data_IF_252545338880
#
_entry.id   IF_252545338880
#
_cell.length_a   1.000
_cell.length_b   1.000
_cell.length_c   1.000
_cell.angle_alpha   90.00
_cell.angle_beta   90.00
_cell.angle_gamma   90.00
#
_symmetry.space_group_name_H-M   'P 1'
#
loop_
_entity.id
_entity.type
_entity.pdbx_description
1 polymer ?
#
# COMPACT_ATOMS: atom_id res chain seq x y z
N UNK A 1 28.88 -20.66 11.36
CA UNK A 1 28.25 -20.54 10.12
C UNK A 1 26.79 -20.31 9.84
N UNK A 2 26.30 -21.26 9.93
CA UNK A 2 24.78 -21.32 9.53
C UNK A 2 23.92 -20.59 10.83
N UNK A 3 24.27 -20.63 11.79
CA UNK A 3 23.41 -20.02 12.96
C UNK A 3 23.16 -18.49 12.79
N UNK A 4 24.51 -17.81 12.04
CA UNK A 4 24.31 -16.46 12.18
C UNK A 4 23.23 -15.36 11.14
N UNK A 5 22.94 -16.83 9.83
CA UNK A 5 21.92 -16.10 8.98
C UNK A 5 20.82 -16.20 9.02
N UNK A 6 20.12 -17.17 10.38
CA UNK A 6 19.15 -17.45 10.47
C UNK A 6 18.70 -16.28 11.39
N UNK A 7 19.58 -15.88 12.16
CA UNK A 7 19.19 -14.04 12.65
C UNK A 7 18.97 -13.56 12.47
N UNK A 8 19.19 -13.24 10.62
CA UNK A 8 19.20 -11.78 9.96
C UNK A 8 17.34 -11.87 9.50
N UNK A 9 16.77 -13.18 8.98
CA UNK A 9 15.57 -13.81 8.32
C UNK A 9 14.24 -13.84 10.08
N UNK A 10 14.36 -12.75 10.26
CA UNK A 10 13.14 -13.27 11.28
C UNK A 10 11.06 -13.71 10.87
N UNK A 11 11.08 -12.92 9.48
CA UNK A 11 9.70 -13.95 9.21
C UNK A 11 10.04 -14.33 7.41
N UNK A 12 9.03 -15.31 7.04
CA UNK A 12 9.37 -15.47 5.38
C UNK A 12 7.98 -14.11 4.73
N UNK A 13 8.14 -14.40 3.37
CA UNK A 13 7.61 -13.32 2.50
C UNK A 13 6.11 -13.74 2.69
N UNK A 14 5.00 -13.70 3.79
CA UNK A 14 4.06 -14.03 3.92
C UNK A 14 2.99 -12.95 3.98
N UNK A 15 1.73 -12.88 3.73
CA UNK A 15 0.68 -11.93 3.78
C UNK A 15 -0.17 -11.40 5.21
N UNK A 16 0.50 -12.50 6.49
CA UNK A 16 -0.18 -12.32 7.72
C UNK A 16 0.17 -11.50 8.35
N UNK A 17 -0.27 -9.94 9.17
CA UNK A 17 -0.42 -8.92 9.21
C UNK A 17 0.41 -9.68 11.09
N UNK A 18 -0.31 -10.66 11.77
CA UNK A 18 -0.28 -11.08 12.66
C UNK A 18 1.15 -11.68 12.56
N UNK A 19 1.85 -12.36 12.12
CA UNK A 19 2.85 -13.01 12.10
C UNK A 19 3.81 -11.73 11.89
N UNK A 20 3.71 -11.13 11.33
CA UNK A 20 4.76 -10.06 11.23
C UNK A 20 5.10 -9.29 12.66
N UNK A 21 3.78 -8.92 13.42
CA UNK A 21 3.47 -7.81 14.26
C UNK A 21 3.94 -9.10 15.50
N UNK A 22 3.91 -10.35 15.48
CA UNK A 22 4.42 -11.53 16.45
C UNK A 22 6.07 -11.44 16.45
N UNK A 23 6.79 -11.52 15.10
CA UNK A 23 8.06 -11.33 14.84
C UNK A 23 8.74 -10.14 15.45
N UNK A 24 7.76 -8.68 15.10
CA UNK A 24 8.43 -7.54 15.68
C UNK A 24 8.20 -7.66 16.91
N UNK A 25 7.45 -7.83 17.89
CA UNK A 25 6.83 -8.18 19.48
C UNK A 25 8.00 -8.85 19.71
N UNK A 26 9.31 -10.05 19.16
CA UNK A 26 9.75 -10.64 20.55
C UNK A 26 10.86 -9.67 20.50
N UNK A 27 11.63 -9.75 21.55
CA UNK A 27 12.72 -9.03 21.77
C UNK A 27 13.94 -8.67 20.76
N UNK A 28 13.89 -7.31 20.37
CA UNK A 28 15.14 -7.14 19.37
C UNK A 28 15.88 -6.50 20.48
N UNK A 29 16.76 -7.92 21.18
CA UNK A 29 18.12 -7.66 20.98
C UNK A 29 19.06 -7.41 19.93
N UNK A 30 19.67 -5.87 19.33
CA UNK A 30 20.42 -5.74 18.66
C UNK A 30 22.19 -5.65 18.92
N UNK A 31 22.69 -6.27 18.48
CA UNK A 31 24.18 -7.09 19.06
C UNK A 31 25.29 -7.01 17.80
N UNK A 32 26.25 -6.30 17.41
CA UNK A 32 27.37 -6.73 16.57
C UNK A 32 26.79 -5.26 15.49
N UNK A 33 27.97 -5.71 14.70
CA UNK A 33 27.98 -4.35 13.30
C UNK A 33 26.67 -4.66 12.09
N UNK A 34 25.82 -3.83 11.32
CA UNK A 34 25.64 -4.04 10.29
C UNK A 34 26.38 -4.35 9.21
N UNK A 35 25.99 -5.39 8.17
CA UNK A 35 26.17 -5.49 6.98
C UNK A 35 24.96 -5.40 6.12
N UNK A 36 25.57 -4.75 5.21
CA UNK A 36 24.77 -4.30 3.56
C UNK A 36 24.48 -5.64 2.65
N UNK A 37 25.80 -5.79 2.56
CA UNK A 37 26.22 -6.88 1.77
C UNK A 37 25.54 -8.22 1.97
N UNK A 38 25.54 -8.71 3.15
CA UNK A 38 25.00 -9.65 3.43
C UNK A 38 23.40 -9.83 3.25
N UNK A 39 22.78 -8.63 4.27
CA UNK A 39 21.22 -8.54 3.41
C UNK A 39 21.04 -8.14 2.18
N UNK A 40 21.48 -7.87 1.23
CA UNK A 40 21.65 -7.43 -0.02
C UNK A 40 21.66 -8.79 -0.96
N UNK A 41 22.22 -9.74 -0.22
CA UNK A 41 22.76 -10.97 -1.02
C UNK A 41 21.40 -12.04 -0.29
N UNK A 42 21.08 -11.83 0.64
CA UNK A 42 19.81 -12.41 1.12
C UNK A 42 18.52 -11.95 0.27
N UNK A 43 18.29 -10.56 0.14
CA UNK A 43 17.33 -10.38 -0.45
C UNK A 43 17.07 -10.62 -2.01
N UNK A 44 18.41 -10.87 -2.89
CA UNK A 44 18.43 -10.87 -3.99
C UNK A 44 17.65 -12.40 -4.18
N UNK A 45 18.10 -13.66 -3.39
CA UNK A 45 17.96 -15.37 -3.26
C UNK A 45 16.59 -15.10 -3.23
N UNK A 46 16.25 -14.34 -2.34
CA UNK A 46 14.62 -14.63 -1.68
C UNK A 46 13.82 -13.92 -3.03
N UNK A 47 14.02 -12.74 -3.17
CA UNK A 47 13.14 -12.10 -4.53
C UNK A 47 13.34 -12.62 -5.60
N UNK A 48 14.50 -13.25 -6.07
CA UNK A 48 14.71 -13.93 -7.47
C UNK A 48 13.41 -15.33 -7.69
N UNK A 49 13.27 -15.55 -6.47
CA UNK A 49 11.89 -16.58 -6.35
C UNK A 49 11.04 -16.28 -7.11
N UNK A 50 10.25 -14.67 -6.10
CA UNK A 50 9.36 -14.16 -7.21
C UNK A 50 9.37 -14.29 -8.89
N UNK A 51 7.92 -14.15 -9.17
CA UNK A 51 7.60 -13.96 -10.46
C UNK A 51 8.11 -12.39 -10.97
N UNK A 52 8.50 -12.72 -12.81
CA UNK A 52 9.02 -11.62 -13.09
C UNK A 52 7.92 -10.05 -13.46
N UNK A 53 6.79 -10.42 -13.06
CA UNK A 53 5.22 -9.47 -12.83
C UNK A 53 5.40 -8.87 -12.05
N UNK A 54 6.05 -9.19 -11.05
CA UNK A 54 5.42 -8.24 -10.15
C UNK A 54 6.63 -7.61 -9.20
N UNK A 55 5.87 -6.76 -8.86
CA UNK A 55 6.90 -5.22 -8.34
C UNK A 55 7.59 -5.80 -6.96
N UNK A 56 9.11 -5.62 -7.26
CA UNK A 56 10.18 -6.05 -6.26
C UNK A 56 10.66 -5.11 -5.50
N UNK A 57 10.18 -4.92 -4.30
CA UNK A 57 10.79 -3.49 -3.55
C UNK A 57 11.07 -3.95 -1.96
N UNK A 58 12.29 -2.97 -1.73
CA UNK A 58 12.47 -3.49 -0.36
C UNK A 58 13.35 -2.31 0.36
N UNK A 59 12.52 -2.09 1.27
CA UNK A 59 12.52 -1.10 2.09
C UNK A 59 13.90 -1.49 3.39
N UNK A 60 14.54 -0.42 3.53
CA UNK A 60 15.98 -0.97 4.34
C UNK A 60 16.19 0.60 5.29
N UNK A 61 15.61 -0.11 6.58
CA UNK A 61 15.77 0.91 8.28
C UNK A 61 17.35 0.52 8.08
N UNK A 62 18.24 2.42 7.84
CA UNK A 62 19.91 1.86 8.85
C UNK A 62 20.06 3.14 9.53
N UNK A 63 20.60 2.50 10.61
CA UNK A 63 20.72 3.20 11.60
C UNK A 63 22.30 3.34 11.83
N UNK A 64 23.28 3.17 11.51
CA UNK A 64 24.32 2.83 11.71
C UNK A 64 25.17 3.49 10.43
N UNK A 65 26.20 4.35 10.95
CA UNK A 65 26.87 4.64 10.02
C UNK A 65 28.11 4.36 9.11
N UNK A 66 28.52 2.91 9.54
CA UNK A 66 29.35 1.89 9.13
C UNK A 66 28.71 0.85 8.54
N UNK A 67 29.03 0.27 7.16
CA UNK A 67 28.86 -1.20 7.15
C UNK A 67 30.25 -2.07 7.02
N UNK A 68 30.12 -3.67 7.69
CA UNK A 68 30.95 -4.19 8.54
C UNK A 68 30.81 -5.28 7.13
N UNK A 69 31.07 -5.55 6.08
CA UNK A 69 31.03 -6.54 4.92
C UNK A 69 32.44 -7.22 4.55
N UNK A 70 32.01 -8.78 4.83
CA UNK A 70 33.05 -9.65 4.43
C UNK A 70 33.81 -9.12 2.53
N UNK A 71 35.03 -8.54 3.03
CA UNK A 71 35.93 -7.58 1.99
C UNK A 71 36.61 -8.59 0.92
N UNK A 72 35.82 -9.06 -0.11
CA UNK A 72 36.31 -9.82 -1.00
C UNK A 72 36.08 -9.29 -2.68
N UNK A 73 34.48 -9.10 -2.37
CA UNK A 73 33.38 -8.15 -3.45
C UNK A 73 32.86 -6.68 -2.92
N UNK A 74 33.12 -6.28 -3.80
CA UNK A 74 32.77 -4.70 -3.54
C UNK A 74 31.27 -4.91 -3.36
N UNK A 75 30.63 -4.23 -2.56
CA UNK A 75 29.40 -3.57 -2.59
C UNK A 75 29.02 -3.07 -3.79
N UNK A 76 29.69 -2.73 -4.22
CA UNK A 76 29.38 -2.01 -5.56
C UNK A 76 29.19 -2.99 -6.63
N UNK A 77 29.28 -4.20 -6.58
CA UNK A 77 29.16 -5.57 -7.74
C UNK A 77 27.78 -6.00 -7.25
N UNK A 78 27.31 -5.93 -6.10
CA UNK A 78 26.32 -6.60 -5.74
C UNK A 78 25.18 -5.44 -6.27
N UNK A 79 25.54 -4.02 -5.71
CA UNK A 79 24.25 -3.50 -6.31
C UNK A 79 24.19 -3.44 -8.04
N UNK A 80 25.32 -3.58 -8.63
CA UNK A 80 25.18 -3.98 -10.44
C UNK A 80 24.48 -5.20 -10.76
N UNK A 81 24.60 -6.61 -9.57
CA UNK A 81 23.55 -7.61 -9.50
C UNK A 81 21.77 -6.50 -9.63
N UNK A 82 21.88 -6.08 -7.93
CA UNK A 82 20.86 -5.26 -7.68
C UNK A 82 19.60 -4.82 -8.94
N UNK A 83 20.36 -4.03 -9.48
CA UNK A 83 20.09 -3.16 -11.04
C UNK A 83 19.68 -4.32 -11.95
N UNK A 84 20.61 -5.40 -12.28
CA UNK A 84 20.61 -6.61 -13.31
C UNK A 84 18.87 -7.24 -13.02
N UNK A 85 19.05 -7.42 -11.66
CA UNK A 85 17.52 -7.75 -10.79
C UNK A 85 16.09 -7.09 -10.66
N UNK A 86 16.05 -5.87 -11.47
CA UNK A 86 15.12 -4.76 -11.66
C UNK A 86 14.65 -4.96 -10.53
N UNK A 87 15.31 -4.76 -9.04
CA UNK A 87 14.73 -4.55 -8.07
C UNK A 87 14.40 -3.01 -7.42
N UNK A 88 13.54 -2.49 -6.66
CA UNK A 88 13.68 -1.17 -6.43
C UNK A 88 13.98 -1.21 -4.88
N UNK A 89 14.82 -0.47 -4.72
CA UNK A 89 15.32 -0.53 -3.43
C UNK A 89 14.70 1.50 -2.73
N UNK A 90 14.32 1.47 -1.13
CA UNK A 90 14.47 2.57 -0.66
C UNK A 90 15.13 2.74 0.70
N UNK A 91 15.76 3.32 1.06
CA UNK A 91 16.58 3.21 2.31
C UNK A 91 16.21 4.50 2.95
N UNK A 92 15.69 4.49 4.10
CA UNK A 92 15.88 5.35 5.41
C UNK A 92 16.97 5.67 6.17
N UNK A 93 17.58 6.27 6.38
CA UNK A 93 18.41 6.40 7.15
C UNK A 93 17.97 7.26 8.70
N UNK A 94 18.78 7.23 9.47
CA UNK A 94 18.25 7.56 11.12
C UNK A 94 19.26 8.65 11.15
N UNK A 95 20.21 8.19 11.00
CA UNK A 95 21.82 9.25 11.70
C UNK A 95 22.47 10.09 10.59
N UNK A 96 23.09 9.72 9.60
CA UNK A 96 23.35 10.41 8.46
C UNK A 96 23.69 9.76 7.31
N UNK A 97 23.15 10.46 6.06
CA UNK A 97 23.43 9.88 4.97
C UNK A 97 24.84 9.50 4.57
N UNK A 98 24.90 8.12 3.79
CA UNK A 98 25.74 6.79 3.85
C UNK A 98 26.16 6.81 2.21
N UNK A 99 27.40 7.32 2.41
CA UNK A 99 27.69 7.40 0.42
C UNK A 99 27.34 6.41 -0.12
N UNK A 100 27.14 5.02 0.10
CA UNK A 100 26.88 3.44 -0.05
C UNK A 100 25.37 3.68 -0.42
N UNK A 101 24.59 3.73 0.53
CA UNK A 101 22.65 3.89 0.37
C UNK A 101 22.53 4.89 -0.34
N UNK A 102 23.18 6.04 -0.71
CA UNK A 102 22.91 7.26 -1.77
C UNK A 102 23.58 6.63 -3.11
N UNK A 103 24.71 5.55 -3.23
CA UNK A 103 24.55 5.04 -4.43
C UNK A 103 23.51 3.90 -4.39
N UNK A 104 23.52 3.17 -4.10
CA UNK A 104 22.15 2.43 -4.08
C UNK A 104 20.77 2.94 -4.35
N UNK A 105 20.26 3.72 -4.08
CA UNK A 105 19.28 4.45 -4.08
C UNK A 105 19.35 6.12 -4.64
N UNK A 106 19.35 6.06 -5.55
CA UNK A 106 19.48 7.88 -6.25
C UNK A 106 18.62 9.13 -5.52
N UNK A 107 17.62 8.45 -4.74
CA UNK A 107 17.40 9.04 -3.57
C UNK A 107 17.40 8.20 -2.36
N UNK A 108 17.96 8.71 -1.09
CA UNK A 108 18.17 9.03 0.13
C UNK A 108 17.81 10.03 0.55
N UNK A 109 16.25 9.78 1.34
CA UNK A 109 15.63 10.82 2.23
C UNK A 109 16.25 10.30 3.69
N UNK A 110 16.71 11.65 4.54
CA UNK A 110 17.14 11.79 5.55
C UNK A 110 16.32 13.04 6.62
N UNK A 111 15.86 12.27 7.20
CA UNK A 111 14.38 13.83 7.81
C UNK A 111 14.40 13.22 9.37
N UNK A 112 13.97 13.78 10.27
CA UNK A 112 13.85 13.69 11.65
C UNK A 112 12.50 12.77 11.95
N UNK A 113 11.70 12.55 11.21
CA UNK A 113 10.51 11.65 11.29
C UNK A 113 9.98 10.56 10.43
N UNK A 114 10.53 9.57 10.83
CA UNK A 114 10.44 7.78 10.36
C UNK A 114 8.82 7.74 10.03
N UNK A 115 8.17 8.38 11.32
CA UNK A 115 6.54 7.22 10.92
C UNK A 115 6.05 8.37 9.02
N UNK A 116 6.38 9.34 9.16
CA UNK A 116 6.10 10.23 8.07
C UNK A 116 6.27 9.30 6.52
N UNK A 117 7.99 9.46 6.46
CA UNK A 117 8.94 8.81 5.44
C UNK A 117 8.47 7.33 5.28
N UNK A 118 8.05 6.30 6.57
CA UNK A 118 7.33 4.82 6.37
C UNK A 118 5.85 5.01 5.87
N UNK A 119 5.40 5.65 5.99
CA UNK A 119 4.14 6.53 5.79
C UNK A 119 3.72 6.16 3.80
N UNK A 120 4.76 7.32 3.64
CA UNK A 120 5.30 7.69 2.23
C UNK A 120 5.57 6.77 0.99
N UNK A 121 6.24 5.18 1.65
CA UNK A 121 6.40 4.08 1.10
C UNK A 121 5.30 3.47 1.12
N UNK A 122 4.04 3.50 1.87
CA UNK A 122 3.17 2.76 1.86
C UNK A 122 1.75 2.66 0.67
N UNK A 123 1.52 3.62 0.25
CA UNK A 123 1.12 3.81 -1.28
C UNK A 123 2.16 3.05 -2.51
N UNK A 124 1.43 2.40 -3.29
CA UNK A 124 2.46 1.44 -3.83
C UNK A 124 2.84 2.81 -5.55
N UNK A 125 4.31 2.45 -5.43
CA UNK A 125 4.82 3.49 -5.95
C UNK A 125 4.34 3.01 -8.14
N UNK A 126 4.63 4.44 -8.27
CA UNK A 126 4.40 4.03 -9.81
C UNK A 126 5.41 3.14 -10.95
N UNK A 127 4.68 2.40 -11.26
CA UNK A 127 5.86 1.30 -12.16
C UNK A 127 6.27 1.96 -13.28
N UNK A 128 8.06 2.02 -13.59
CA UNK A 128 8.58 2.14 -15.19
C UNK A 128 8.04 1.94 -15.32
N UNK A 129 7.83 2.70 -16.90
CA UNK A 129 7.10 2.07 -18.37
C UNK A 129 8.43 1.13 -18.85
N UNK A 130 9.53 1.30 -18.35
CA UNK A 130 10.15 0.05 -19.04
C UNK A 130 9.84 -1.62 -19.01
N UNK A 131 9.26 -1.21 -17.51
CA UNK A 131 9.18 -2.60 -16.83
C UNK A 131 7.83 -3.22 -16.67
N UNK A 132 6.68 -2.32 -17.24
CA UNK A 132 5.74 -2.23 -16.68
C UNK A 132 5.13 -3.37 -18.17
N UNK A 133 5.23 -4.52 -18.00
CA UNK A 133 4.43 -5.84 -18.84
C UNK A 133 3.15 -6.40 -18.02
N UNK A 134 2.26 -5.65 -18.98
CA UNK A 134 0.65 -6.09 -18.12
C UNK A 134 0.68 -7.53 -18.65
N UNK A 135 0.76 -8.39 -17.32
CA UNK A 135 0.69 -9.65 -17.50
C UNK A 135 -0.46 -10.43 -16.50
N UNK A 136 -1.40 -10.97 -17.47
CA UNK A 136 -2.53 -11.75 -16.71
C UNK A 136 -2.59 -13.29 -16.11
N UNK A 137 -2.68 -12.42 -14.73
CA UNK A 137 -2.30 -13.34 -13.74
C UNK A 137 -3.64 -14.47 -13.49
N UNK A 138 -3.69 -15.80 -13.02
CA UNK A 138 -4.70 -16.38 -12.98
C UNK A 138 -5.37 -16.42 -11.32
N UNK A 139 -6.32 -15.94 -10.78
CA UNK A 139 -6.44 -15.31 -9.38
C UNK A 139 -7.87 -16.30 -8.86
N UNK A 140 -7.50 -17.40 -7.87
CA UNK A 140 -8.15 -18.61 -7.32
C UNK A 140 -10.02 -17.61 -6.74
N UNK A 141 -10.66 -17.49 -6.69
CA UNK A 141 -12.06 -16.69 -5.89
C UNK A 141 -11.98 -18.40 -5.49
N UNK A 142 -12.10 -18.14 -3.62
CA UNK A 142 -12.48 -18.88 -2.28
C UNK A 142 -13.45 -19.17 -2.08
N UNK A 143 -14.11 -20.25 -1.94
CA UNK A 143 -15.13 -20.49 -1.04
C UNK A 143 -14.68 -20.64 0.07
N UNK A 144 -16.03 -19.19 0.83
CA UNK A 144 -15.75 -19.60 2.49
C UNK A 144 -16.64 -20.61 3.06
N UNK A 145 -16.06 -21.31 3.91
CA UNK A 145 -16.17 -22.45 4.94
C UNK A 145 -16.30 -21.94 6.41
N UNK A 146 -17.61 -21.97 6.88
CA UNK A 146 -18.09 -22.08 8.08
C UNK A 146 -16.94 -23.25 9.34
N UNK A 147 -16.87 -22.91 10.02
CA UNK A 147 -16.64 -24.35 11.32
C UNK A 147 -15.58 -25.02 10.63
N UNK A 148 -14.34 -25.18 10.06
CA UNK A 148 -13.83 -26.37 9.79
C UNK A 148 -12.48 -26.20 11.37
N UNK A 149 -12.77 -27.75 11.71
CA UNK A 149 -11.77 -28.39 12.44
C UNK A 149 -10.38 -28.61 12.06
N UNK A 150 -9.24 -28.50 12.01
CA UNK A 150 -8.00 -28.90 10.99
C UNK A 150 -7.59 -30.09 12.35
N UNK A 151 -6.93 -30.96 11.59
CA UNK A 151 -6.14 -32.41 12.50
C UNK A 151 -5.19 -31.89 12.97
N UNK A 152 -3.85 -30.88 12.57
CA UNK A 152 -2.64 -30.74 12.71
C UNK A 152 -2.38 -29.18 13.91
N UNK A 153 -3.21 -28.51 13.75
CA UNK A 153 -3.35 -27.02 14.48
C UNK A 153 -4.98 -26.77 15.19
N UNK A 154 -4.88 -26.49 16.53
CA UNK A 154 -6.35 -26.26 16.60
C UNK A 154 -6.85 -24.81 17.21
N UNK A 155 -6.71 -23.95 15.65
CA UNK A 155 -7.30 -22.89 15.06
C UNK A 155 -8.44 -22.91 14.53
N UNK A 156 -8.90 -23.00 15.48
CA UNK A 156 -11.11 -22.99 15.36
C UNK A 156 -11.46 -21.52 14.60
N UNK A 157 -11.28 -21.61 12.97
CA UNK A 157 -11.42 -20.26 12.43
C UNK A 157 -12.12 -20.53 11.19
N UNK A 158 -12.50 -19.43 10.47
CA UNK A 158 -13.01 -19.78 8.75
C UNK A 158 -11.92 -20.05 8.82
N UNK A 159 -12.87 -21.22 7.13
CA UNK A 159 -11.18 -21.80 6.36
C UNK A 159 -12.02 -21.47 5.26
N UNK A 160 -10.97 -21.33 4.22
CA UNK A 160 -11.07 -21.29 2.68
C UNK A 160 -10.85 -22.72 1.84
N UNK A 161 -11.26 -23.08 0.72
CA UNK A 161 -11.28 -24.03 -0.41
C UNK A 161 -10.57 -23.60 -1.51
N UNK A 162 -9.65 -23.63 -1.82
CA UNK A 162 -9.11 -23.80 -2.96
C UNK A 162 -10.11 -24.01 -4.27
N UNK A 163 -10.59 -23.40 -5.48
CA UNK A 163 -10.98 -24.05 -6.41
C UNK A 163 -10.33 -25.12 -7.57
N UNK A 164 -9.50 -25.07 -7.32
CA UNK A 164 -9.25 -25.46 -8.17
C UNK A 164 -8.54 -27.44 -7.18
N UNK A 165 -8.07 -27.27 -6.20
CA UNK A 165 -7.65 -28.82 -6.13
C UNK A 165 -8.33 -28.76 -4.36
N UNK A 166 -9.40 -28.21 -4.19
CA UNK A 166 -10.48 -28.10 -3.73
C UNK A 166 -9.47 -28.61 -1.86
N UNK A 167 -7.88 -28.35 -1.45
CA UNK A 167 -6.76 -27.93 -0.43
C UNK A 167 -7.38 -27.00 0.01
N UNK A 168 -7.97 -27.55 1.60
CA UNK A 168 -8.23 -25.98 2.75
C UNK A 168 -6.87 -25.21 3.21
N UNK A 169 -7.10 -24.20 2.88
CA UNK A 169 -6.46 -22.91 3.45
C UNK A 169 -7.22 -22.29 4.38
N UNK A 170 -5.99 -21.86 5.52
CA UNK A 170 -6.66 -21.02 6.48
C UNK A 170 -6.69 -19.34 6.93
N UNK A 171 -5.92 -19.01 6.16
CA UNK A 171 -5.93 -17.53 5.99
C UNK A 171 -5.72 -16.98 4.35
N UNK A 172 -5.74 -15.72 3.84
CA UNK A 172 -5.72 -14.98 2.92
C UNK A 172 -5.20 -13.80 2.83
N UNK A 173 -4.58 -12.83 1.64
CA UNK A 173 -4.18 -13.86 0.57
C UNK A 173 -3.19 -15.11 1.01
N UNK A 174 -3.02 -16.03 -0.13
CA UNK A 174 -1.82 -17.27 0.09
C UNK A 174 -1.95 -17.82 -0.99
N UNK A 175 -0.75 -19.00 -1.64
CA UNK A 175 -0.62 -19.37 -2.49
C UNK A 175 -1.11 -20.90 -1.68
N UNK A 176 -1.85 -21.47 -2.62
CA UNK A 176 -1.85 -22.49 -2.53
C UNK A 176 -0.76 -23.88 -2.43
N UNK A 177 -0.84 -24.49 -1.32
CA UNK A 177 0.50 -25.42 -1.51
C UNK A 177 0.54 -26.66 -2.50
N UNK A 178 -0.64 -27.11 -2.77
CA UNK A 178 -0.84 -27.96 -3.80
C UNK A 178 -0.78 -27.52 -5.30
N UNK A 179 -1.80 -26.61 -5.64
CA UNK A 179 -1.66 -26.26 -6.85
C UNK A 179 -1.01 -24.85 -7.75
N UNK A 180 -0.68 -23.88 -6.36
CA UNK A 180 0.22 -22.62 -6.78
C UNK A 180 -0.41 -21.60 -7.12
N UNK A 181 -2.06 -21.50 -7.21
CA UNK A 181 -2.67 -20.77 -7.37
C UNK A 181 -3.01 -19.62 -6.14
N UNK A 182 -2.76 -18.03 -6.43
CA UNK A 182 -2.84 -17.93 -5.70
C UNK A 182 -4.34 -17.32 -5.39
N UNK A 183 -4.76 -17.57 -3.92
CA UNK A 183 -6.03 -17.09 -3.27
C UNK A 183 -6.23 -15.96 -2.95
N UNK A 184 -7.35 -15.41 -3.12
CA UNK A 184 -7.51 -13.90 -2.97
C UNK A 184 -8.63 -13.35 -2.72
N UNK A 185 -9.26 -12.94 -2.05
CA UNK A 185 -10.71 -12.31 -1.76
C UNK A 185 -10.81 -11.36 -2.21
N UNK A 186 -11.75 -10.82 -3.00
CA UNK A 186 -12.75 -9.67 -3.97
C UNK A 186 -12.12 -8.06 -3.11
N UNK A 187 -11.93 -8.55 -1.28
CA UNK A 187 -12.10 -7.42 -0.34
C UNK A 187 -10.69 -6.93 -0.95
N UNK A 188 -9.66 -8.07 -1.20
CA UNK A 188 -8.68 -7.19 -0.96
C UNK A 188 -7.67 -6.90 -2.51
N UNK A 189 -8.12 -6.73 -2.94
CA UNK A 189 -7.97 -5.67 -4.79
C UNK A 189 -8.43 -5.05 -4.23
N UNK A 190 -10.22 -4.94 -3.64
CA UNK A 190 -10.92 -3.71 -3.52
C UNK A 190 -10.26 -2.10 -3.14
N UNK A 191 -9.45 -2.85 -2.07
CA UNK A 191 -8.50 -2.28 -0.58
C UNK A 191 -7.62 -1.15 -2.02
N UNK A 192 -7.17 -1.68 -3.16
CA UNK A 192 -6.08 -1.05 -3.58
C UNK A 192 -7.03 0.04 -4.57
N UNK A 193 -7.87 -0.02 -5.16
CA UNK A 193 -8.77 1.02 -6.13
C UNK A 193 -8.85 2.32 -6.07
N UNK A 194 -8.19 2.81 -5.09
CA UNK A 194 -8.27 3.98 -4.85
C UNK A 194 -6.86 4.34 -5.13
N UNK A 195 -5.52 3.66 -5.58
CA UNK A 195 -5.16 3.95 -5.44
C UNK A 195 -4.85 3.95 -7.14
N UNK A 196 -5.43 2.96 -7.75
CA UNK A 196 -5.89 2.91 -9.39
C UNK A 196 -6.47 3.94 -9.91
N UNK A 197 -7.66 4.91 -9.12
CA UNK A 197 -8.57 5.62 -9.58
C UNK A 197 -8.65 6.70 -8.08
N UNK A 198 -8.20 7.47 -8.03
CA UNK A 198 -7.67 8.89 -6.73
C UNK A 198 -8.84 9.76 -7.32
N UNK A 199 -9.28 10.12 -6.50
CA UNK A 199 -10.36 11.97 -6.91
C UNK A 199 -8.84 12.86 -6.81
N UNK A 200 -9.42 13.70 -7.82
CA UNK A 200 -9.34 14.80 -7.83
C UNK A 200 -9.37 15.44 -7.20
N UNK A 201 -8.08 16.34 -6.18
CA UNK A 201 -8.36 17.58 -5.41
C UNK A 201 -10.03 18.28 -5.76
N UNK A 202 -10.20 18.58 -4.87
CA UNK A 202 -11.20 20.05 -4.93
C UNK A 202 -11.11 21.47 -5.95
N UNK A 203 -11.62 21.59 -6.61
CA UNK A 203 -11.45 23.77 -6.36
C UNK A 203 -11.88 24.00 -5.23
N UNK A 204 -11.38 25.17 -4.84
CA UNK A 204 -11.34 26.23 -4.13
C UNK A 204 -12.78 27.11 -4.10
N UNK A 205 -13.81 27.01 -3.65
CA UNK A 205 -15.25 27.57 -3.84
C UNK A 205 -14.88 29.23 -4.00
N UNK A 206 -15.38 29.89 -5.09
CA UNK A 206 -14.87 31.54 -5.12
C UNK A 206 -15.71 31.78 -3.69
N UNK A 207 -15.33 32.03 -2.90
CA UNK A 207 -15.17 33.14 -1.59
C UNK A 207 -16.17 34.31 -2.24
N UNK A 208 -16.87 35.44 -1.90
CA UNK A 208 -17.78 36.44 -2.49
C UNK A 208 -17.28 37.31 -2.49
N UNK A 209 -15.99 37.87 -3.10
CA UNK A 209 -15.17 39.19 -3.03
C UNK A 209 -14.65 39.93 -4.26
N UNK A 210 -15.63 39.39 -5.40
CA UNK A 210 -15.33 39.71 -7.06
C UNK A 210 -16.40 39.79 -7.60
N UNK A 211 -16.86 40.85 -7.99
CA UNK A 211 -18.13 40.66 -9.42
C UNK A 211 -19.47 40.04 -9.53
N UNK A 212 -20.33 41.25 -9.38
CA UNK A 212 -21.27 41.13 -10.58
C UNK A 212 -21.59 39.66 -11.56
N UNK A 213 -21.77 38.45 -10.60
CA UNK A 213 -21.99 37.34 -11.64
C UNK A 213 -23.40 36.74 -10.62
N UNK A 214 -24.85 36.27 -11.50
CA UNK A 214 -26.05 36.39 -11.15
C UNK A 214 -26.10 34.87 -10.35
N UNK A 215 -26.33 35.33 -9.09
CA UNK A 215 -26.92 34.12 -8.05
C UNK A 215 -26.88 32.56 -8.50
N UNK A 216 -25.82 31.98 -8.67
CA UNK A 216 -25.80 30.55 -8.86
C UNK A 216 -25.90 30.42 -7.28
N UNK A 217 -26.67 29.66 -6.84
CA UNK A 217 -27.13 29.46 -5.68
C UNK A 217 -25.83 28.78 -5.03
N UNK A 218 -25.00 29.46 -3.92
CA UNK A 218 -24.23 28.98 -3.38
C UNK A 218 -25.24 27.43 -2.19
N UNK A 219 -24.74 26.32 -2.23
CA UNK A 219 -25.32 25.48 -1.07
C UNK A 219 -25.27 25.65 -0.24
N UNK A 220 -26.30 25.71 0.49
CA UNK A 220 -26.05 26.70 1.76
C UNK A 220 -25.65 25.68 2.66
N UNK A 221 -25.66 24.37 2.76
CA UNK A 221 -25.29 23.16 3.46
C UNK A 221 -24.22 22.27 2.68
N UNK A 222 -23.48 21.85 3.40
CA UNK A 222 -22.28 20.87 2.50
C UNK A 222 -23.06 19.26 2.10
N UNK A 223 -22.80 18.96 1.59
CA UNK A 223 -23.59 17.84 0.37
C UNK A 223 -22.96 16.26 1.61
N UNK A 224 -22.05 16.21 2.09
CA UNK A 224 -21.58 15.38 2.91
C UNK A 224 -22.42 15.22 4.41
N UNK A 225 -21.83 16.68 5.26
CA UNK A 225 -22.16 16.65 6.39
C UNK A 225 -23.98 17.17 6.90
N UNK A 226 -24.83 17.91 6.01
CA UNK A 226 -25.41 18.99 5.77
C UNK A 226 -24.94 20.07 7.30
N UNK A 227 -23.67 20.19 7.29
CA UNK A 227 -23.67 21.35 7.83
C UNK A 227 -23.52 22.75 7.17
N UNK A 228 -24.01 23.75 7.98
CA UNK A 228 -24.01 24.97 7.19
C UNK A 228 -22.96 25.89 6.66
N UNK A 229 -22.68 25.58 5.18
CA UNK A 229 -21.49 26.66 4.38
C UNK A 229 -21.55 27.74 5.06
N UNK A 230 -22.45 28.68 5.73
CA UNK A 230 -21.89 29.94 5.72
C UNK A 230 -21.64 30.48 7.53
N UNK A 231 -20.93 31.34 7.77
CA UNK A 231 -19.88 31.19 9.02
C UNK A 231 -20.84 32.23 10.00
N UNK A 232 -20.21 32.61 11.05
CA UNK A 232 -20.87 33.99 11.39
C UNK A 232 -21.00 34.99 10.68
N UNK A 233 -21.92 35.81 11.20
CA UNK A 233 -22.34 36.21 10.02
C UNK A 233 -22.92 36.76 8.67
N UNK A 234 -23.32 35.14 8.21
CA UNK A 234 -23.94 35.01 6.89
C UNK A 234 -22.97 35.30 5.92
N UNK A 235 -21.87 35.47 6.21
CA UNK A 235 -20.45 35.07 5.38
C UNK A 235 -20.43 34.14 4.92
N UNK A 236 -19.90 33.42 3.57
CA UNK A 236 -19.31 32.20 3.26
C UNK A 236 -18.32 31.80 4.04
N UNK A 237 -18.09 30.57 4.16
CA UNK A 237 -17.55 29.92 5.01
C UNK A 237 -16.29 29.11 4.03
N UNK A 238 -14.78 28.46 4.16
CA UNK A 238 -14.00 28.01 2.86
C UNK A 238 -14.81 26.47 2.86
N UNK A 239 -15.68 26.51 1.53
CA UNK A 239 -15.56 25.63 1.17
C UNK A 239 -15.00 25.36 -0.01
N UNK A 240 -15.05 23.80 -0.72
CA UNK A 240 -14.53 23.19 -1.80
C UNK A 240 -15.77 22.69 -2.79
N UNK A 241 -14.95 22.38 -3.92
CA UNK A 241 -16.36 21.98 -4.59
C UNK A 241 -15.61 21.16 -5.78
N UNK A 242 -16.58 19.71 -5.79
CA UNK A 242 -15.99 18.53 -7.09
C UNK A 242 -15.93 18.93 -8.46
N UNK A 243 -14.97 18.85 -8.92
CA UNK A 243 -15.39 18.95 -10.88
C UNK A 243 -16.20 18.40 -11.66
N UNK A 244 -16.67 16.98 -10.65
CA UNK A 244 -17.09 16.42 -11.59
C UNK A 244 -19.09 16.49 -11.44
N UNK A 245 -18.99 16.17 -10.01
CA UNK A 245 -20.33 16.31 -9.58
C UNK A 245 -20.80 18.08 -9.18
N UNK A 246 -20.24 18.75 -9.41
CA UNK A 246 -20.56 20.47 -8.61
C UNK A 246 -21.30 20.70 -7.22
N UNK A 247 -21.01 19.68 -6.70
CA UNK A 247 -21.34 19.53 -5.01
C UNK A 247 -20.45 20.33 -4.24
N UNK A 248 -21.14 21.05 -2.75
CA UNK A 248 -19.91 21.59 -2.06
C UNK A 248 -19.99 20.64 -1.00
N UNK A 249 -19.11 20.89 -0.56
CA UNK A 249 -18.68 20.32 0.78
C UNK A 249 -17.65 20.97 1.78
N UNK A 250 -17.41 20.86 3.45
CA UNK A 250 -16.61 21.70 3.72
C UNK A 250 -15.26 20.90 3.85
N UNK A 251 -14.44 21.55 4.14
CA UNK A 251 -12.81 21.20 4.49
C UNK A 251 -12.93 20.15 5.39
N UNK A 252 -13.75 19.80 6.50
CA UNK A 252 -13.79 18.12 6.88
C UNK A 252 -13.72 17.20 6.26
N UNK A 253 -15.05 17.52 5.68
CA UNK A 253 -15.68 16.32 4.54
C UNK A 253 -14.44 16.10 3.18
N UNK A 254 -14.02 17.40 2.77
CA UNK A 254 -12.93 17.66 2.11
C UNK A 254 -11.90 16.22 2.35
N UNK A 255 -11.32 16.87 3.73
CA UNK A 255 -10.31 16.06 4.27
C UNK A 255 -10.72 14.39 4.75
N UNK A 256 -11.40 14.37 5.10
CA UNK A 256 -12.50 12.72 5.16
C UNK A 256 -12.33 11.75 3.51
N UNK A 257 -13.03 12.67 2.96
CA UNK A 257 -13.12 12.21 1.84
C UNK A 257 -11.98 11.92 1.03
N UNK A 258 -10.54 12.55 0.73
CA UNK A 258 -9.50 12.34 0.18
C UNK A 258 -8.30 11.44 1.11
N UNK A 259 -8.64 11.59 2.70
CA UNK A 259 -8.10 10.23 3.69
C UNK A 259 -8.43 9.14 3.79
N UNK A 260 -10.04 9.44 4.08
CA UNK A 260 -10.29 7.92 4.58
C UNK A 260 -11.75 7.54 3.21
N UNK A 261 -12.45 7.99 2.80
CA UNK A 261 -13.07 7.14 1.68
C UNK A 261 -12.94 7.20 0.76
N UNK A 262 -12.04 7.38 -0.15
CA UNK A 262 -11.46 8.01 -0.99
C UNK A 262 -12.56 7.90 -2.50
N UNK A 263 -14.31 8.30 -2.19
CA UNK A 263 -14.91 8.14 -3.00
C UNK A 263 -15.70 9.24 -2.63
N UNK A 264 -15.94 10.22 -4.12
CA UNK A 264 -17.29 11.09 -4.18
C UNK A 264 -18.32 11.28 -3.27
N UNK A 265 -18.95 11.27 -2.52
CA UNK A 265 -20.26 11.07 -1.84
C UNK A 265 -21.83 11.46 -3.33
N UNK A 266 -20.83 12.73 -3.81
CA UNK A 266 -21.59 13.25 -5.27
C UNK A 266 -22.10 12.77 -6.20
N UNK A 267 -20.64 12.60 -6.58
CA UNK A 267 -20.47 11.47 -7.59
C UNK A 267 -20.83 9.83 -7.77
N UNK A 268 -21.00 9.05 -6.63
CA UNK A 268 -21.50 7.98 -6.05
C UNK A 268 -23.13 8.35 -6.78
N UNK A 269 -23.92 9.31 -5.76
CA UNK A 269 -25.24 9.87 -5.67
C UNK A 269 -25.75 9.87 -7.18
N UNK A 270 -25.00 10.60 -8.32
CA UNK A 270 -25.59 10.79 -9.37
C UNK A 270 -25.45 9.11 -10.59
N UNK A 271 -24.17 8.14 -9.93
CA UNK A 271 -23.90 7.15 -10.62
C UNK A 271 -25.28 5.90 -10.65
N UNK A 272 -26.07 6.38 -9.85
CA UNK A 272 -27.15 5.44 -9.56
C UNK A 272 -27.64 5.41 -11.43
N UNK A 273 -27.17 3.85 -12.22
CA UNK A 273 -28.33 4.10 -13.31
C UNK A 273 -29.33 3.99 -12.88
N UNK A 274 -30.37 4.77 -13.56
CA UNK A 274 -32.09 4.54 -14.14
C UNK A 274 -32.06 3.52 -13.95
N UNK A 275 -33.25 2.88 -13.21
CA UNK A 275 -33.54 1.36 -12.83
C UNK A 275 -33.59 0.91 -14.26
N UNK A 276 -32.98 -0.12 -14.81
CA UNK A 276 -33.42 -0.90 -16.18
C UNK A 276 -34.54 -2.04 -15.86
N UNK A 277 -35.56 -1.14 -16.55
CA UNK A 277 -36.66 -1.63 -16.29
C UNK A 277 -36.97 -2.94 -16.95
N UNK A 278 -37.02 -4.26 -15.81
CA UNK A 278 -37.30 -5.58 -16.46
C UNK A 278 -38.03 -5.51 -17.54
N UNK A 279 -37.80 -6.19 -18.69
CA UNK A 279 -38.49 -6.51 -19.66
C UNK A 279 -38.58 -7.94 -18.94
N UNK A 280 -39.73 -8.03 -18.87
CA UNK A 280 -40.33 -9.91 -18.86
C UNK A 280 -40.66 -9.59 -20.15
N UNK A 281 -39.76 -10.82 -20.66
CA UNK A 281 -40.67 -11.70 -21.31
C UNK A 281 -40.74 -12.91 -20.76
#
# INVERSE_FOLDING_TARGET
MAKHVEDFIRDDLGGSPESHIQALSGKLESSGDSSLQNALELVLEHLNQIPSYDHREVLILYSALSSCDPGDLNILETIQKWKKSRLRCSVIGLSAEMFICKHLCQDTVDELHLKDLLLEDAPPPPAIAEFAVSNLIEMGSHKELLRVQWQYEAKIGAGYTCPRCEARVCELPTECAFCVLTLVSSSHPARSYHYLFSIASFDEAPTLSSSNQPRRKLGKSCFGCQQSLLGAGNKPGPCVTCRKCKHYSCLDCDKYIHESLHNCRGCVSIHRPKSVSMMEE
#
